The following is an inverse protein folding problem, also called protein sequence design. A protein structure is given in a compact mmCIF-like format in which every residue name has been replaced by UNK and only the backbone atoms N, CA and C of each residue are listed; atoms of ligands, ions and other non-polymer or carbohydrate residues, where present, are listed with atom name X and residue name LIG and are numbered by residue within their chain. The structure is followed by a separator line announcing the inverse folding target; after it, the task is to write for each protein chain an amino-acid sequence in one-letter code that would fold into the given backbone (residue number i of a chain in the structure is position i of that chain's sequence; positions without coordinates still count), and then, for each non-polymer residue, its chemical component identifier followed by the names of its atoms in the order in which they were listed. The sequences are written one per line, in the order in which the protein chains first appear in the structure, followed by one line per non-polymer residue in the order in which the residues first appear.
data_IF_393464143539
#
_entry.id   IF_393464143539
#
_cell.length_a   1.000
_cell.length_b   1.000
_cell.length_c   1.000
_cell.angle_alpha   90.00
_cell.angle_beta   90.00
_cell.angle_gamma   90.00
#
_symmetry.space_group_name_H-M   'P 1'
#
loop_
_entity.id
_entity.type
_entity.pdbx_description
1 polymer ?
#
# COMPACT_ATOMS: atom_id res chain seq x y z
N UNK A 1 -6.25 -15.17 -16.43
CA UNK A 1 -5.73 -15.25 -15.42
C UNK A 1 -6.14 -14.02 -14.50
N UNK A 2 -6.76 -14.59 -12.79
CA UNK A 2 -6.94 -13.33 -12.22
C UNK A 2 -6.33 -14.17 -10.50
N UNK A 3 -5.43 -12.96 -9.84
CA UNK A 3 -5.21 -13.62 -8.83
C UNK A 3 -5.79 -12.67 -7.74
N UNK A 4 -5.45 -12.96 -6.48
CA UNK A 4 -6.05 -11.98 -4.98
C UNK A 4 -5.14 -12.60 -4.02
N UNK A 5 -4.85 -11.65 -3.16
CA UNK A 5 -3.54 -12.00 -2.13
C UNK A 5 -4.86 -11.10 -1.21
N UNK A 6 -4.29 -11.79 0.03
CA UNK A 6 -5.31 -11.22 1.30
C UNK A 6 -4.55 -11.89 2.58
N UNK A 7 -5.17 -10.57 3.45
CA UNK A 7 -4.81 -10.83 5.27
C UNK A 7 -5.72 -10.08 5.98
N UNK A 8 -6.09 -10.14 6.94
CA UNK A 8 -7.39 -10.15 8.03
C UNK A 8 -6.65 -10.44 9.35
N UNK A 9 -7.27 -9.48 10.40
CA UNK A 9 -7.13 -9.44 11.20
C UNK A 9 -5.58 -9.11 12.36
N UNK A 10 -4.55 -9.13 11.03
CA UNK A 10 -3.25 -8.23 11.68
C UNK A 10 -3.13 -6.69 12.06
N UNK A 11 -2.15 -5.70 13.00
CA UNK A 11 -2.63 -4.93 13.36
C UNK A 11 -0.77 -4.44 12.88
N UNK A 12 -1.13 -2.75 12.02
CA UNK A 12 0.03 -2.44 11.69
C UNK A 12 0.51 -1.26 12.73
N UNK A 13 1.29 -1.21 13.06
CA UNK A 13 1.67 0.33 13.72
C UNK A 13 2.42 1.53 12.65
N UNK A 14 1.80 2.73 12.75
CA UNK A 14 1.86 3.30 11.19
C UNK A 14 3.28 4.33 11.64
N UNK A 15 4.67 4.26 11.95
CA UNK A 15 5.56 5.66 12.19
C UNK A 15 5.26 6.42 11.58
N UNK A 16 4.84 6.79 10.42
CA UNK A 16 4.88 7.57 9.26
C UNK A 16 3.53 8.89 10.05
N UNK A 17 1.99 8.12 10.35
CA UNK A 17 1.41 8.72 11.42
C UNK A 17 1.91 9.11 12.35
N UNK A 18 2.26 8.78 12.97
CA UNK A 18 3.01 9.14 14.50
C UNK A 18 3.84 10.63 14.20
N UNK A 19 5.12 10.17 13.56
CA UNK A 19 5.69 11.51 13.14
C UNK A 19 4.67 12.41 12.37
N UNK A 20 3.82 12.56 11.54
CA UNK A 20 3.59 13.42 10.52
C UNK A 20 2.12 13.94 11.49
N UNK A 21 1.49 13.30 12.61
CA UNK A 21 0.50 14.09 13.39
C UNK A 21 1.67 14.64 14.64
N UNK A 22 2.79 14.63 15.09
CA UNK A 22 3.65 15.39 15.74
C UNK A 22 3.41 17.00 15.55
N UNK A 23 3.11 17.22 14.57
CA UNK A 23 3.47 18.41 13.70
C UNK A 23 4.34 19.20 14.22
N UNK A 24 5.68 18.59 13.92
CA UNK A 24 6.78 19.75 14.44
C UNK A 24 7.32 19.80 15.41
N UNK A 25 6.26 19.08 16.84
CA UNK A 25 6.98 19.44 18.46
C UNK A 25 8.18 18.72 18.65
N UNK A 26 8.55 17.57 17.21
CA UNK A 26 10.01 16.96 17.84
C UNK A 26 11.25 17.82 16.78
N UNK A 27 10.64 18.27 15.55
CA UNK A 27 11.87 19.39 14.93
C UNK A 27 10.86 20.01 13.53
N UNK A 28 11.87 20.96 13.00
CA UNK A 28 11.22 22.01 12.10
C UNK A 28 11.00 21.19 10.69
N UNK A 29 11.98 20.09 10.81
CA UNK A 29 11.74 19.27 9.26
C UNK A 29 11.09 17.63 8.92
N UNK A 30 9.91 18.05 9.51
CA UNK A 30 9.03 17.02 9.55
C UNK A 30 8.08 17.45 8.78
N UNK A 31 7.18 16.52 7.68
CA UNK A 31 5.79 15.61 7.41
C UNK A 31 4.83 16.60 8.40
N UNK A 32 3.80 17.29 7.69
CA UNK A 32 2.77 17.40 8.80
C UNK A 32 1.83 16.88 8.02
N UNK A 33 0.84 16.17 8.76
CA UNK A 33 -0.39 15.42 8.28
C UNK A 33 -1.72 16.22 8.09
N UNK A 34 -2.69 16.32 7.30
CA UNK A 34 -3.81 17.00 6.87
C UNK A 34 -4.56 16.97 8.52
N UNK A 35 -4.28 15.87 8.84
CA UNK A 35 -4.91 15.45 10.21
C UNK A 35 -4.52 16.76 11.21
N UNK A 36 -3.84 16.91 10.95
CA UNK A 36 -3.36 17.89 12.24
C UNK A 36 -3.97 19.73 12.19
N UNK A 37 -5.25 19.59 10.87
CA UNK A 37 -5.86 20.72 10.98
C UNK A 37 -7.04 20.56 11.55
N UNK A 38 -7.73 19.00 12.12
CA UNK A 38 -8.23 19.03 13.29
C UNK A 38 -8.49 19.22 14.53
N UNK A 39 -7.09 19.65 15.08
CA UNK A 39 -5.91 19.40 15.96
C UNK A 39 -7.06 19.71 17.14
N UNK A 40 -7.43 19.41 18.35
CA UNK A 40 -8.03 20.29 19.27
C UNK A 40 -7.71 21.68 19.76
N UNK A 41 -8.62 22.93 19.90
CA UNK A 41 -7.60 24.40 19.86
C UNK A 41 -8.57 24.75 21.22
N UNK A 42 -10.26 24.03 20.78
CA UNK A 42 -10.53 25.42 21.96
C UNK A 42 -11.70 24.11 23.02
N UNK A 43 -11.84 24.38 23.69
CA UNK A 43 -12.89 23.85 25.31
C UNK A 43 -14.29 23.24 24.55
N UNK A 44 -14.42 22.35 24.61
CA UNK A 44 -15.84 22.00 23.80
C UNK A 44 -15.30 21.26 22.42
N UNK A 45 -14.63 21.60 21.83
CA UNK A 45 -14.10 20.88 20.39
C UNK A 45 -14.35 19.54 20.68
N UNK A 46 -14.71 18.80 19.81
CA UNK A 46 -14.69 17.52 20.05
C UNK A 46 -14.00 16.79 18.81
N UNK A 47 -12.65 16.33 19.06
CA UNK A 47 -11.85 15.79 18.18
C UNK A 47 -10.62 14.29 18.37
N UNK A 48 -10.61 13.57 17.66
CA UNK A 48 -9.86 12.83 18.17
C UNK A 48 -8.30 13.29 18.01
N UNK A 49 -7.97 14.16 17.21
CA UNK A 49 -6.46 14.95 17.02
C UNK A 49 -6.41 15.71 18.98
N UNK A 50 -5.31 15.66 19.20
CA UNK A 50 -4.93 16.13 20.55
C UNK A 50 -4.42 17.77 19.80
N UNK A 51 -4.58 18.62 21.13
CA UNK A 51 -3.58 19.90 20.77
C UNK A 51 -2.02 19.53 20.33
N UNK A 52 -1.28 20.44 19.54
CA UNK A 52 -0.33 20.30 19.28
C UNK A 52 0.60 21.23 20.63
N UNK A 53 1.12 20.14 21.31
CA UNK A 53 2.09 20.49 22.41
C UNK A 53 3.35 19.44 22.82
N UNK A 54 4.35 19.44 23.38
CA UNK A 54 5.26 18.37 23.38
C UNK A 54 4.84 17.32 24.39
N UNK A 55 3.67 17.42 25.23
CA UNK A 55 3.29 16.68 26.09
C UNK A 55 1.96 15.93 25.94
N UNK A 56 1.46 16.18 24.70
CA UNK A 56 0.54 15.36 24.32
C UNK A 56 1.51 14.24 23.28
N UNK A 57 2.38 14.68 23.05
CA UNK A 57 3.40 13.54 21.33
C UNK A 57 4.54 13.30 22.27
N UNK A 58 3.98 12.19 22.99
CA UNK A 58 5.26 11.17 23.80
C UNK A 58 5.56 10.44 22.30
N UNK A 59 7.04 10.11 22.86
CA UNK A 59 7.94 9.33 21.53
C UNK A 59 7.53 8.10 21.35
N UNK A 60 6.86 7.72 22.77
CA UNK A 60 6.66 5.87 23.44
C UNK A 60 5.60 5.49 22.35
N UNK A 61 5.45 4.90 21.47
CA UNK A 61 4.57 3.50 21.09
C UNK A 61 3.42 3.48 21.86
N UNK A 62 1.54 3.67 21.19
CA UNK A 62 0.96 3.47 22.06
C UNK A 62 0.20 2.87 20.88
N UNK A 63 -1.45 2.45 21.38
CA UNK A 63 -2.22 2.37 20.36
C UNK A 63 -3.14 3.03 19.67
N UNK A 64 -2.56 4.50 19.74
CA UNK A 64 -3.60 5.18 18.66
C UNK A 64 -3.12 5.27 17.38
N UNK A 65 -1.59 5.04 16.79
CA UNK A 65 -1.07 4.63 15.63
C UNK A 65 -1.16 3.18 15.78
N UNK A 66 -1.82 2.22 16.05
CA UNK A 66 -2.09 0.88 15.59
C UNK A 66 -3.59 1.06 15.00
N UNK A 67 -2.83 0.25 13.90
CA UNK A 67 -4.08 0.71 12.36
C UNK A 67 -4.39 -0.72 12.16
N UNK A 68 -5.48 -1.06 11.31
CA UNK A 68 -6.29 -2.25 10.73
C UNK A 68 -5.29 -2.64 9.64
N UNK A 69 -4.27 -3.41 9.52
CA UNK A 69 -3.39 -4.32 8.49
C UNK A 69 -4.42 -4.84 7.74
N UNK A 70 -5.62 -4.70 7.45
CA UNK A 70 -6.52 -6.44 7.04
C UNK A 70 -6.60 -5.78 5.41
N UNK A 71 -6.45 -6.30 4.87
CA UNK A 71 -6.15 -6.05 3.54
C UNK A 71 -6.69 -7.01 2.68
N UNK A 72 -7.03 -6.75 0.92
CA UNK A 72 -7.14 -7.45 0.22
C UNK A 72 -6.73 -6.85 -1.04
N UNK A 73 -6.02 -7.82 -2.49
CA UNK A 73 -4.94 -6.90 -2.98
C UNK A 73 -5.22 -7.87 -4.60
N UNK A 74 -5.27 -7.00 -5.74
CA UNK A 74 -5.36 -7.97 -6.89
C UNK A 74 -4.04 -7.82 -7.10
N UNK A 75 -3.65 -8.67 -6.74
CA UNK A 75 -1.91 -9.30 -7.44
C UNK A 75 -2.10 -9.37 -8.91
N UNK A 76 -2.11 -9.97 -9.78
CA UNK A 76 -2.42 -10.03 -10.94
C UNK A 76 -3.30 -10.12 -11.81
N UNK A 77 -3.33 -9.66 -12.73
CA UNK A 77 -4.65 -9.76 -14.09
C UNK A 77 -4.07 -10.29 -15.39
N UNK A 78 -3.97 -11.46 -15.99
CA UNK A 78 -3.74 -11.33 -17.23
C UNK A 78 -4.02 -12.11 -18.22
N UNK A 79 -4.61 -11.21 -19.23
CA UNK A 79 -5.55 -11.43 -20.42
C UNK A 79 -4.86 -11.59 -21.53
N UNK A 80 -4.97 -12.87 -22.21
CA UNK A 80 -3.97 -13.55 -23.59
C UNK A 80 -5.23 -14.22 -24.54
N UNK A 81 -4.71 -14.06 -26.06
CA UNK A 81 -5.87 -14.78 -26.76
C UNK A 81 -4.22 -15.56 -27.24
N UNK A 82 -4.68 -16.75 -27.64
CA UNK A 82 -3.77 -17.52 -29.28
C UNK A 82 -4.53 -17.67 -29.79
N UNK A 83 -3.55 -17.30 -31.50
CA UNK A 83 -4.53 -17.12 -32.53
C UNK A 83 -4.56 -18.67 -32.64
N UNK A 84 -5.96 -19.31 -33.77
CA UNK A 84 -5.79 -20.30 -34.24
C UNK A 84 -4.52 -20.81 -35.43
N UNK A 85 -4.76 -22.20 -35.20
CA UNK A 85 -2.97 -22.46 -35.97
C UNK A 85 -2.98 -22.03 -37.31
N UNK A 86 -4.39 -22.42 -37.74
CA UNK A 86 -4.74 -22.09 -38.92
C UNK A 86 -4.71 -20.53 -39.84
N UNK A 87 -3.84 -19.64 -38.84
CA UNK A 87 -3.68 -18.42 -38.91
C UNK A 87 -2.21 -18.13 -38.58
N UNK A 88 -1.76 -18.97 -37.77
CA UNK A 88 -0.52 -18.78 -37.03
C UNK A 88 0.27 -19.83 -38.40
N UNK A 89 -0.15 -20.51 -39.25
CA UNK A 89 0.97 -21.60 -39.40
C UNK A 89 1.43 -20.66 -41.03
N UNK A 90 0.18 -20.15 -41.67
CA UNK A 90 0.14 -19.31 -42.98
C UNK A 90 1.56 -17.91 -42.61
N UNK A 91 2.25 -17.79 -41.62
CA UNK A 91 3.28 -16.79 -41.23
C UNK A 91 4.51 -17.83 -41.00
N UNK A 92 4.21 -18.81 -40.38
CA UNK A 92 5.19 -20.07 -40.45
C UNK A 92 5.43 -20.36 -39.12
N UNK A 93 4.38 -20.14 -38.15
CA UNK A 93 4.51 -19.64 -36.52
C UNK A 93 3.89 -21.33 -36.25
N UNK A 94 4.41 -21.80 -35.31
CA UNK A 94 3.46 -23.53 -34.50
C UNK A 94 2.64 -22.94 -33.26
N UNK A 95 2.92 -21.77 -32.63
CA UNK A 95 1.44 -21.02 -31.95
C UNK A 95 2.12 -19.33 -32.13
N UNK A 96 1.04 -18.61 -32.02
CA UNK A 96 1.21 -17.11 -31.65
C UNK A 96 -0.20 -17.14 -30.54
N UNK A 97 0.60 -16.26 -29.56
CA UNK A 97 0.04 -16.02 -28.70
C UNK A 97 0.19 -13.99 -28.24
N UNK A 98 -0.83 -13.41 -28.14
CA UNK A 98 -0.48 -12.66 -27.14
C UNK A 98 -1.27 -12.35 -26.08
N UNK A 99 -1.19 -11.53 -24.83
CA UNK A 99 -1.05 -11.07 -23.99
C UNK A 99 -0.62 -9.58 -22.89
N UNK A 100 -1.74 -9.12 -22.16
CA UNK A 100 -1.06 -8.27 -21.37
C UNK A 100 -1.57 -8.92 -19.80
N UNK A 101 -0.53 -8.28 -18.84
CA UNK A 101 -0.07 -8.38 -17.55
C UNK A 101 -0.41 -7.32 -17.15
N UNK A 102 -1.51 -7.55 -15.99
CA UNK A 102 -1.12 -6.15 -14.76
C UNK A 102 -0.61 -6.60 -13.57
N UNK A 103 0.24 -6.26 -12.57
CA UNK A 103 0.63 -6.45 -10.92
C UNK A 103 0.03 -5.68 -10.11
N UNK A 104 -0.10 -5.72 -8.78
CA UNK A 104 -0.21 -5.09 -7.78
C UNK A 104 -1.71 -3.82 -8.00
N UNK A 105 -2.41 -4.21 -9.15
CA UNK A 105 -3.56 -3.29 -9.32
C UNK A 105 -4.84 -2.42 -8.79
N UNK A 106 -5.18 -3.15 -7.61
CA UNK A 106 -5.92 -2.78 -6.68
C UNK A 106 -5.72 -3.46 -5.39
N UNK A 107 -5.53 -2.28 -3.99
CA UNK A 107 -5.83 -2.75 -3.05
C UNK A 107 -6.84 -2.02 -2.43
N UNK A 108 -7.56 -3.06 -1.70
CA UNK A 108 -8.60 -2.51 -0.77
C UNK A 108 -7.99 -2.63 0.75
N UNK A 109 -7.90 -1.63 1.49
CA UNK A 109 -7.24 -1.64 3.10
C UNK A 109 -8.08 -0.31 3.67
N UNK A 110 -8.23 -0.25 5.14
CA UNK A 110 -8.80 0.47 5.80
C UNK A 110 -7.49 1.36 6.76
N UNK A 111 -6.15 0.44 6.41
CA UNK A 111 -4.40 1.45 6.79
C UNK A 111 -5.07 2.68 5.96
N UNK A 112 -4.15 3.09 6.63
CA UNK A 112 -4.27 5.06 6.10
C UNK A 112 -3.05 5.20 5.94
N UNK A 113 -1.79 4.11 5.72
CA UNK A 113 -0.60 4.73 5.17
C UNK A 113 -0.68 3.75 3.99
N UNK A 114 0.62 4.25 2.94
CA UNK A 114 0.45 3.79 1.74
C UNK A 114 0.37 2.18 1.00
N UNK A 115 0.37 0.97 2.60
CA UNK A 115 1.00 0.18 2.12
C UNK A 115 1.02 -0.61 3.39
N UNK A 116 -0.57 -1.68 3.47
CA UNK A 116 -0.73 -2.60 5.11
C UNK A 116 0.65 -3.83 5.07
N UNK A 117 1.11 -4.25 3.49
CA UNK A 117 1.98 -4.61 3.38
C UNK A 117 3.97 -4.42 3.65
N UNK A 118 3.55 -3.15 3.99
CA UNK A 118 4.83 -2.48 4.39
C UNK A 118 5.93 -3.26 5.24
N UNK A 119 7.43 -3.73 5.02
CA UNK A 119 8.21 -4.12 5.83
C UNK A 119 9.00 -2.92 6.25
N UNK A 120 9.87 -2.97 7.28
CA UNK A 120 11.50 -2.28 7.30
C UNK A 120 12.16 -3.44 6.67
N UNK A 121 12.15 -4.53 6.13
CA UNK A 121 12.95 -5.07 5.45
C UNK A 121 13.91 -5.77 6.49
N UNK A 122 13.22 -6.15 7.55
CA UNK A 122 13.90 -6.95 9.21
C UNK A 122 13.28 -8.32 9.04
N UNK A 123 14.10 -9.58 9.15
CA UNK A 123 13.30 -10.68 8.91
C UNK A 123 11.99 -11.06 10.41
N UNK A 124 12.33 -10.22 11.13
CA UNK A 124 11.39 -10.44 12.55
C UNK A 124 10.88 -9.39 12.87
N UNK A 125 10.84 -7.84 12.10
CA UNK A 125 10.21 -6.82 12.88
C UNK A 125 8.25 -6.77 11.56
N UNK A 126 7.81 -7.29 11.82
CA UNK A 126 6.36 -7.37 11.39
C UNK A 126 5.41 -6.61 11.87
N UNK A 127 4.63 -5.59 11.24
CA UNK A 127 3.00 -5.13 11.55
C UNK A 127 4.12 -3.69 11.65
N UNK A 128 5.16 -3.07 11.34
CA UNK A 128 5.65 -1.78 11.50
C UNK A 128 6.03 -1.01 10.42
N UNK A 129 5.16 -0.01 9.73
CA UNK A 129 5.43 0.91 9.04
C UNK A 129 6.39 2.32 9.30
N UNK A 130 7.60 1.85 8.66
CA UNK A 130 8.42 3.19 8.82
C UNK A 130 8.74 3.63 7.54
N UNK A 131 7.38 3.93 6.39
CA UNK A 131 7.65 4.72 5.31
C UNK A 131 8.01 4.21 4.13
N UNK A 132 8.26 2.69 4.37
CA UNK A 132 8.35 2.08 2.87
C UNK A 132 7.69 2.21 2.05
N UNK A 133 8.34 2.62 0.87
CA UNK A 133 7.52 2.74 -0.56
C UNK A 133 6.67 1.70 -0.91
N UNK A 134 5.14 1.78 -1.31
CA UNK A 134 4.54 0.60 -1.96
C UNK A 134 4.66 -0.32 -2.64
N UNK A 135 4.23 -1.44 -2.81
CA UNK A 135 4.48 -1.95 -3.77
C UNK A 135 3.67 -0.99 -5.11
N UNK A 136 4.91 -1.17 -6.36
CA UNK A 136 4.92 -0.60 -7.50
C UNK A 136 3.35 -1.31 -8.20
N UNK A 137 3.10 -0.04 -9.00
CA UNK A 137 1.43 -0.84 -10.21
C UNK A 137 2.42 -1.02 -11.45
N UNK A 138 2.56 -2.11 -11.87
CA UNK A 138 3.10 -2.41 -13.35
C UNK A 138 2.08 -3.10 -14.25
N UNK A 139 2.00 -2.43 -16.00
CA UNK A 139 1.36 -3.15 -16.70
C UNK A 139 2.81 -3.65 -18.05
N UNK A 140 2.31 -5.04 -18.17
CA UNK A 140 2.90 -5.71 -19.32
C UNK A 140 1.89 -6.16 -20.42
N UNK A 141 3.00 -5.88 -21.54
CA UNK A 141 2.45 -6.50 -23.10
C UNK A 141 3.47 -7.04 -23.32
N UNK A 142 3.27 -8.38 -23.90
CA UNK A 142 4.04 -9.50 -24.73
C UNK A 142 3.75 -10.35 -25.44
N UNK A 143 4.15 -10.91 -26.15
CA UNK A 143 4.02 -11.94 -27.06
C UNK A 143 4.58 -13.23 -26.88
N UNK A 144 4.22 -14.77 -27.24
CA UNK A 144 5.06 -15.92 -27.63
C UNK A 144 4.30 -16.21 -28.88
N UNK A 145 5.74 -16.66 -29.01
CA UNK A 145 5.93 -17.46 -30.40
C UNK A 145 6.81 -18.74 -29.95
N UNK A 146 5.90 -20.06 -30.42
CA UNK A 146 6.79 -21.18 -30.78
C UNK A 146 6.95 -21.56 -32.24
N UNK A 147 7.98 -21.87 -32.46
CA UNK A 147 8.36 -22.41 -34.20
C UNK A 147 7.72 -23.67 -34.70
#
# INVERSE_FOLDING_TARGET
NVFFTFSFGNKVWNHNRMLGETGGTLDANRVLLASQLDRWTTPGQITDVPRLTDANYSRQENSRFLEDGSYVRLRSVTLGYTFPAGISSKIGISKLRVYASGTNLLLFTKYTGADPESNIGQDNIQGYDYGVPPQPRAFQFGLNLTL
#
